data_IF_933540510870
#
_entry.id   IF_933540510870
#
_cell.length_a   1.000
_cell.length_b   1.000
_cell.length_c   1.000
_cell.angle_alpha   90.00
_cell.angle_beta   90.00
_cell.angle_gamma   90.00
#
_symmetry.space_group_name_H-M   'P 1'
#
loop_
_entity.id
_entity.type
_entity.pdbx_description
1 polymer ?
#
# COMPACT_ATOMS: atom_id res chain seq x y z
N UNK A 1 -69.53 65.37 -12.79
CA UNK A 1 -68.60 64.79 -11.97
C UNK A 1 -67.41 63.55 -12.31
N UNK A 2 -66.44 64.35 -12.25
CA UNK A 2 -65.18 63.14 -12.90
C UNK A 2 -64.75 62.45 -11.52
N UNK A 3 -65.71 60.79 -11.27
CA UNK A 3 -64.63 60.57 -10.00
C UNK A 3 -63.23 59.94 -10.91
N UNK A 4 -62.10 60.07 -10.69
CA UNK A 4 -61.06 59.59 -10.93
C UNK A 4 -60.36 58.47 -10.02
N UNK A 5 -60.21 56.96 -10.77
CA UNK A 5 -60.13 56.01 -9.73
C UNK A 5 -58.84 55.84 -9.06
N UNK A 6 -58.31 56.22 -7.34
CA UNK A 6 -57.52 56.38 -6.99
C UNK A 6 -56.99 55.17 -6.87
N UNK A 7 -57.68 53.98 -6.81
CA UNK A 7 -57.51 52.76 -6.46
C UNK A 7 -56.03 52.07 -7.37
N UNK A 8 -56.46 52.40 -8.62
CA UNK A 8 -55.25 52.03 -9.48
C UNK A 8 -54.01 52.41 -9.53
N UNK A 9 -53.70 53.25 -8.86
CA UNK A 9 -52.21 53.96 -9.01
C UNK A 9 -51.27 53.50 -7.66
N UNK A 10 -52.11 53.50 -6.82
CA UNK A 10 -51.81 52.82 -5.36
C UNK A 10 -51.69 51.41 -5.28
N UNK A 11 -52.19 50.44 -6.61
CA UNK A 11 -51.51 49.15 -6.24
C UNK A 11 -50.54 49.06 -7.65
N UNK A 12 -50.36 50.03 -8.33
CA UNK A 12 -49.15 50.39 -9.20
C UNK A 12 -47.94 50.26 -8.68
N UNK A 13 -47.76 51.16 -7.37
CA UNK A 13 -46.94 51.74 -6.80
C UNK A 13 -46.64 50.28 -5.57
N UNK A 14 -47.59 49.78 -5.16
CA UNK A 14 -47.03 48.80 -3.93
C UNK A 14 -46.61 47.63 -5.00
N UNK A 15 -47.00 47.15 -6.28
CA UNK A 15 -45.88 46.61 -6.51
C UNK A 15 -44.78 46.97 -7.41
N UNK A 16 -44.52 47.71 -7.56
CA UNK A 16 -42.97 48.51 -7.81
C UNK A 16 -42.37 48.27 -6.53
N UNK A 17 -42.91 48.57 -5.49
CA UNK A 17 -42.07 48.31 -4.13
C UNK A 17 -42.12 47.48 -3.47
N UNK A 18 -43.09 46.28 -3.77
CA UNK A 18 -43.10 45.10 -3.71
C UNK A 18 -41.54 44.17 -4.57
N UNK A 19 -41.65 44.75 -5.45
CA UNK A 19 -40.28 44.13 -6.61
C UNK A 19 -39.19 44.92 -5.89
N UNK A 20 -39.01 45.59 -5.34
CA UNK A 20 -37.66 46.83 -5.28
C UNK A 20 -37.22 46.16 -3.54
N UNK A 21 -38.03 45.56 -2.77
CA UNK A 21 -38.11 45.26 -1.67
C UNK A 21 -37.69 43.54 -1.71
N UNK A 22 -38.43 43.21 -2.98
CA UNK A 22 -37.67 41.54 -3.38
C UNK A 22 -36.62 41.55 -3.80
N UNK A 23 -36.07 42.39 -4.63
CA UNK A 23 -34.86 42.63 -4.98
C UNK A 23 -33.80 42.78 -4.15
N UNK A 24 -34.12 43.79 -3.20
CA UNK A 24 -33.21 44.31 -1.90
C UNK A 24 -33.02 42.83 -1.49
N UNK A 25 -34.47 42.01 -0.79
CA UNK A 25 -34.18 40.78 -0.04
C UNK A 25 -33.31 39.77 -0.64
N UNK A 26 -32.80 39.67 -2.27
CA UNK A 26 -32.37 38.53 -2.49
C UNK A 26 -30.86 39.43 -2.46
N UNK A 27 -30.39 40.52 -2.63
CA UNK A 27 -29.28 41.10 -2.58
C UNK A 27 -28.71 40.58 -0.84
N UNK A 28 -29.40 40.72 0.36
CA UNK A 28 -29.13 40.50 1.16
C UNK A 28 -29.33 39.10 1.85
N UNK A 29 -29.43 38.10 1.06
CA UNK A 29 -29.24 36.87 1.05
C UNK A 29 -27.64 37.14 1.06
N UNK A 30 -27.08 36.59 2.43
CA UNK A 30 -25.52 36.43 2.17
C UNK A 30 -25.10 35.35 1.28
N UNK A 31 -25.16 35.82 0.13
CA UNK A 31 -23.90 35.06 -0.71
C UNK A 31 -23.15 34.23 0.31
N UNK A 32 -23.43 33.04 0.61
CA UNK A 32 -22.62 31.40 1.66
C UNK A 32 -21.86 31.42 0.38
N UNK A 33 -20.50 32.38 0.42
CA UNK A 33 -19.36 31.63 -1.37
C UNK A 33 -19.71 30.72 -0.81
N UNK A 34 -20.02 29.64 -1.88
CA UNK A 34 -19.22 28.05 -2.34
C UNK A 34 -17.98 28.01 -1.74
N UNK A 35 -17.71 28.02 -0.52
CA UNK A 35 -16.58 27.13 0.24
C UNK A 35 -16.71 26.11 -0.31
N UNK A 36 -15.76 25.55 -0.92
CA UNK A 36 -15.55 24.16 -1.53
C UNK A 36 -15.41 22.94 0.14
N UNK A 37 -16.67 22.50 0.36
CA UNK A 37 -16.45 21.48 1.70
C UNK A 37 -15.91 20.47 1.15
N UNK A 38 -14.67 20.07 1.89
CA UNK A 38 -13.81 18.99 1.32
C UNK A 38 -14.95 17.41 1.62
N UNK A 39 -16.10 17.70 2.13
CA UNK A 39 -16.92 16.89 1.69
C UNK A 39 -17.49 15.89 0.46
N UNK A 40 -17.34 17.18 -0.94
CA UNK A 40 -17.71 16.63 -2.07
C UNK A 40 -16.62 15.92 -2.55
N UNK A 41 -15.60 16.80 -2.24
CA UNK A 41 -13.83 15.32 -2.51
C UNK A 41 -14.27 13.82 -2.04
N UNK A 42 -14.71 14.14 -0.85
CA UNK A 42 -14.76 13.10 -0.33
C UNK A 42 -15.88 12.16 -1.00
N UNK A 43 -16.84 12.82 -0.88
CA UNK A 43 -18.27 11.92 -1.96
C UNK A 43 -17.25 11.32 -3.83
N UNK A 44 -16.98 12.07 -4.14
CA UNK A 44 -16.18 12.09 -5.55
C UNK A 44 -15.03 10.82 -5.28
N UNK A 45 -13.76 10.64 -4.63
CA UNK A 45 -13.01 9.83 -4.05
C UNK A 45 -13.78 8.62 -3.53
N UNK A 46 -14.33 8.36 -2.32
CA UNK A 46 -15.31 7.07 -2.19
C UNK A 46 -15.98 7.02 -3.28
N UNK A 47 -16.86 7.36 -4.58
CA UNK A 47 -16.88 6.88 -5.61
C UNK A 47 -16.64 6.43 -6.40
N UNK A 48 -15.16 6.32 -6.65
CA UNK A 48 -14.03 5.89 -7.52
C UNK A 48 -13.76 4.54 -6.50
N UNK A 49 -13.88 4.72 -5.72
CA UNK A 49 -13.84 3.21 -4.71
C UNK A 49 -12.67 3.37 -3.52
N UNK A 50 -12.07 4.23 -3.75
CA UNK A 50 -11.29 4.31 -2.07
C UNK A 50 -11.84 4.30 -1.01
N UNK A 51 -11.13 3.46 0.16
CA UNK A 51 -11.65 3.33 1.27
C UNK A 51 -10.89 3.94 2.42
N UNK A 52 -11.61 3.74 3.73
CA UNK A 52 -11.18 4.53 4.20
C UNK A 52 -10.98 5.99 4.54
N UNK A 53 -12.06 7.02 3.64
CA UNK A 53 -11.81 7.98 2.66
C UNK A 53 -12.52 9.06 4.11
N UNK A 54 -11.71 10.17 4.39
CA UNK A 54 -12.31 11.75 5.51
C UNK A 54 -11.40 12.56 5.04
N UNK A 55 -12.07 13.96 5.82
CA UNK A 55 -10.88 14.99 5.88
C UNK A 55 -11.01 15.72 7.08
N UNK A 56 -10.47 16.25 7.17
CA UNK A 56 -10.49 17.18 8.48
C UNK A 56 -9.70 18.97 7.86
N UNK A 57 -10.22 20.01 8.43
CA UNK A 57 -9.38 21.39 8.39
C UNK A 57 -9.36 22.51 9.59
N UNK A 58 -8.38 23.06 9.58
CA UNK A 58 -8.32 23.99 10.49
C UNK A 58 -7.73 25.08 9.85
N UNK A 59 -7.41 25.79 10.42
CA UNK A 59 -7.10 27.04 10.35
C UNK A 59 -5.90 27.62 8.93
N UNK A 60 -5.11 26.48 9.40
CA UNK A 60 -3.50 26.47 8.02
C UNK A 60 -3.69 25.73 7.31
N UNK A 61 -4.32 24.15 7.20
CA UNK A 61 -3.66 22.99 6.56
C UNK A 61 -5.67 22.20 6.34
N UNK A 62 -6.14 21.97 5.08
CA UNK A 62 -6.77 20.92 4.80
C UNK A 62 -6.27 19.61 4.77
N UNK A 63 -6.70 18.40 5.03
CA UNK A 63 -6.31 17.20 5.17
C UNK A 63 -7.16 16.18 4.57
N UNK A 64 -6.84 15.52 3.53
CA UNK A 64 -7.45 14.26 3.04
C UNK A 64 -6.94 13.14 3.62
N UNK A 65 -7.93 11.65 3.91
CA UNK A 65 -7.28 10.92 4.73
C UNK A 65 -7.77 9.89 3.44
N UNK A 66 -7.21 8.70 2.43
CA UNK A 66 -7.49 7.84 2.00
C UNK A 66 -6.94 6.81 2.01
N UNK A 67 -7.31 5.29 1.49
CA UNK A 67 -6.50 4.33 1.45
C UNK A 67 -7.03 3.55 0.16
N UNK A 68 -6.11 3.32 -0.83
CA UNK A 68 -6.27 3.14 -2.09
C UNK A 68 -6.27 1.67 -2.24
N UNK A 69 -7.53 1.05 -2.67
CA UNK A 69 -7.43 -0.39 -2.83
C UNK A 69 -8.13 -0.40 -3.89
N UNK A 70 -8.66 0.68 -5.28
CA UNK A 70 -9.11 0.29 -6.45
C UNK A 70 -7.66 0.52 -7.60
N UNK A 71 -6.95 1.09 -6.98
CA UNK A 71 -6.12 0.32 -8.17
C UNK A 71 -4.69 0.00 -7.70
N UNK A 72 -4.25 -1.10 -8.23
CA UNK A 72 -2.98 -1.84 -8.45
C UNK A 72 -1.87 -0.99 -7.56
N UNK A 73 -1.66 -0.22 -8.56
CA UNK A 73 -0.15 0.44 -8.11
C UNK A 73 -0.84 1.74 -7.42
N UNK A 74 0.07 1.32 -6.50
CA UNK A 74 -0.17 3.15 -5.37
C UNK A 74 0.02 4.39 -6.09
N UNK A 75 1.51 4.58 -6.66
CA UNK A 75 1.59 5.76 -7.60
C UNK A 75 0.27 5.92 -8.36
N UNK A 76 -0.12 5.01 -8.94
CA UNK A 76 -1.22 5.28 -10.13
C UNK A 76 -2.76 5.60 -9.36
N UNK A 77 -3.06 5.37 -8.30
CA UNK A 77 -3.98 5.50 -7.57
C UNK A 77 -4.11 7.04 -6.75
N UNK A 78 -2.68 7.12 -5.82
CA UNK A 78 -2.38 8.18 -5.18
C UNK A 78 -2.52 9.93 -6.45
N UNK A 79 -1.93 9.53 -7.35
CA UNK A 79 -2.19 10.19 -8.79
C UNK A 79 -3.35 10.79 -9.03
N UNK A 80 -4.27 9.73 -9.12
CA UNK A 80 -5.59 10.02 -9.61
C UNK A 80 -6.78 10.42 -8.54
N UNK A 81 -6.12 10.31 -7.65
CA UNK A 81 -6.61 10.99 -5.62
C UNK A 81 -6.07 12.39 -6.27
N UNK A 82 -4.57 12.91 -6.47
CA UNK A 82 -4.81 14.17 -6.69
C UNK A 82 -5.14 14.92 -7.82
N UNK A 83 -5.50 14.27 -9.16
CA UNK A 83 -6.22 14.80 -10.30
C UNK A 83 -7.50 15.24 -9.25
N UNK A 84 -8.03 14.15 -8.71
CA UNK A 84 -9.84 14.85 -8.41
C UNK A 84 -9.96 15.45 -7.73
N UNK A 85 -8.70 15.69 -6.48
CA UNK A 85 -8.83 16.72 -5.15
C UNK A 85 -8.58 18.34 -5.99
N UNK A 86 -7.57 17.97 -7.16
CA UNK A 86 -7.12 19.61 -7.60
C UNK A 86 -8.32 19.84 -8.76
N UNK A 87 -8.98 19.18 -9.28
CA UNK A 87 -10.66 19.16 -10.16
C UNK A 87 -11.48 19.95 -9.00
N UNK A 88 -11.75 19.36 -7.96
CA UNK A 88 -12.34 19.83 -6.73
C UNK A 88 -12.17 20.87 -6.71
N UNK A 89 -10.85 21.46 -6.46
CA UNK A 89 -10.57 22.95 -5.96
C UNK A 89 -9.76 22.34 -4.67
N UNK A 90 -8.43 23.29 -4.42
CA UNK A 90 -7.82 23.04 -3.50
C UNK A 90 -8.31 24.34 -2.47
N UNK A 91 -8.25 24.43 -1.22
CA UNK A 91 -7.91 25.43 -0.06
C UNK A 91 -7.65 26.65 0.07
N UNK A 92 -8.07 27.66 -0.85
CA UNK A 92 -7.49 29.16 -0.55
C UNK A 92 -6.81 29.46 0.57
N UNK A 93 -5.27 29.75 0.42
CA UNK A 93 -4.31 30.32 1.41
C UNK A 93 -4.51 29.09 2.59
N UNK A 94 -4.79 28.29 2.32
CA UNK A 94 -4.23 26.87 3.20
C UNK A 94 -3.60 25.81 2.69
N UNK A 95 -2.82 25.43 3.18
CA UNK A 95 -2.00 23.57 2.70
C UNK A 95 -2.89 22.91 3.00
N UNK A 96 -2.55 22.12 2.04
CA UNK A 96 -3.28 20.60 1.69
C UNK A 96 -2.27 19.75 1.96
N UNK A 97 -3.03 18.69 2.49
CA UNK A 97 -2.11 17.60 2.87
C UNK A 97 -3.62 16.15 2.21
N UNK A 98 -2.50 14.97 1.86
CA UNK A 98 -3.11 13.78 1.97
C UNK A 98 -2.37 13.04 2.28
N UNK A 99 -3.05 11.99 3.06
CA UNK A 99 -2.79 11.01 4.21
C UNK A 99 -2.92 9.94 3.80
N UNK A 100 -2.23 8.86 2.77
CA UNK A 100 -2.34 7.42 2.50
C UNK A 100 -2.09 6.67 3.62
N UNK A 101 -3.42 5.81 3.78
CA UNK A 101 -3.13 3.97 4.71
C UNK A 101 -3.03 3.46 3.69
N UNK A 102 -2.46 2.76 4.53
CA UNK A 102 -2.66 0.84 4.06
C UNK A 102 -2.80 -0.04 5.07
N UNK A 103 -4.17 -1.07 5.27
CA UNK A 103 -4.68 -1.34 6.36
C UNK A 103 -4.94 -0.39 7.28
N UNK A 104 -5.43 0.58 7.39
CA UNK A 104 -5.94 1.86 8.26
C UNK A 104 -4.25 2.54 9.29
N UNK A 105 -3.06 1.85 8.54
CA UNK A 105 -2.35 2.55 8.97
C UNK A 105 -1.56 3.64 8.70
N UNK A 106 -1.37 4.99 8.55
CA UNK A 106 -0.89 6.05 7.88
C UNK A 106 1.12 5.62 7.26
N UNK A 107 0.79 5.61 5.99
CA UNK A 107 2.19 5.24 5.43
C UNK A 107 2.88 6.24 4.78
N UNK A 108 2.86 7.47 3.95
CA UNK A 108 3.03 8.15 3.64
C UNK A 108 1.71 9.69 3.53
N UNK A 109 2.53 11.01 3.50
CA UNK A 109 1.76 12.22 3.11
C UNK A 109 2.23 13.25 2.24
N UNK A 110 1.49 13.53 1.40
CA UNK A 110 1.71 14.34 0.19
C UNK A 110 0.97 15.81 1.00
N UNK A 111 2.07 16.95 0.85
CA UNK A 111 1.58 18.39 1.26
C UNK A 111 1.98 19.38 -0.24
N UNK A 112 0.97 19.85 -0.51
CA UNK A 112 0.57 21.13 -0.86
C UNK A 112 0.69 22.15 -0.72
N UNK A 113 1.60 23.75 -0.84
CA UNK A 113 1.46 24.59 -0.19
C UNK A 113 1.54 26.08 -1.55
N UNK A 114 0.12 26.56 -1.04
CA UNK A 114 0.02 27.19 -1.49
C UNK A 114 0.94 28.58 -1.99
N UNK A 115 0.92 28.72 -3.20
CA UNK A 115 2.28 29.80 -3.58
C UNK A 115 1.83 31.40 -3.54
N UNK A 116 1.99 32.36 -2.86
CA UNK A 116 1.67 33.07 -2.22
C UNK A 116 1.78 33.94 -3.37
N UNK A 117 0.28 34.70 -4.33
CA UNK A 117 0.89 35.65 -4.98
C UNK A 117 0.66 35.06 -6.85
N UNK A 118 0.17 34.20 -6.61
CA UNK A 118 -0.15 33.92 -8.44
C UNK A 118 -1.94 33.15 -8.43
N UNK A 119 -2.84 34.32 -9.10
CA UNK A 119 -4.25 34.25 -9.71
C UNK A 119 -4.14 33.46 -10.33
N UNK A 120 -3.23 32.46 -11.15
CA UNK A 120 -2.89 32.24 -12.42
C UNK A 120 -2.47 30.89 -12.24
N UNK A 121 -1.55 30.36 -11.46
CA UNK A 121 -0.73 28.94 -11.66
C UNK A 121 -1.45 28.13 -11.52
N UNK A 122 -1.82 26.87 -12.46
CA UNK A 122 -2.38 25.89 -12.21
C UNK A 122 -1.40 24.89 -11.44
N UNK A 123 -2.34 24.38 -9.94
CA UNK A 123 -0.95 23.43 -9.53
C UNK A 123 -0.81 22.43 -10.34
N UNK A 124 0.78 22.06 -10.37
CA UNK A 124 1.34 21.20 -11.13
C UNK A 124 1.83 19.60 -10.28
N UNK A 125 1.73 18.82 -10.72
CA UNK A 125 2.23 17.60 -9.71
C UNK A 125 3.44 17.70 -9.01
N UNK A 126 4.42 18.56 -9.69
CA UNK A 126 5.63 19.04 -9.54
C UNK A 126 5.54 19.68 -7.96
N UNK A 127 4.22 19.95 -7.85
CA UNK A 127 4.47 21.42 -6.54
C UNK A 127 3.97 20.10 -5.04
N UNK A 128 3.69 18.94 -5.43
CA UNK A 128 3.16 18.47 -4.14
C UNK A 128 4.10 17.47 -3.70
N UNK A 129 4.52 17.41 -2.56
CA UNK A 129 6.07 17.33 -1.62
C UNK A 129 5.54 15.65 -1.11
N UNK A 130 6.36 14.91 -1.41
CA UNK A 130 5.71 13.58 -0.98
C UNK A 130 6.75 13.12 0.40
N UNK A 131 6.39 12.69 0.98
CA UNK A 131 7.28 12.12 3.09
C UNK A 131 6.73 11.52 3.21
N UNK A 132 7.27 10.79 4.37
CA UNK A 132 7.05 9.55 5.49
C UNK A 132 6.09 10.73 6.68
N UNK A 133 6.53 11.79 6.48
CA UNK A 133 6.12 12.79 7.48
C UNK A 133 4.77 13.13 7.64
N UNK A 134 3.89 13.17 8.52
CA UNK A 134 2.32 13.41 8.60
C UNK A 134 1.90 14.96 8.64
N UNK A 135 2.57 15.66 9.72
CA UNK A 135 2.43 16.92 10.13
C UNK A 135 1.40 16.98 11.41
N UNK A 136 1.56 18.15 11.72
CA UNK A 136 0.97 18.37 13.04
C UNK A 136 -0.49 17.91 13.29
N UNK A 137 -1.44 18.24 11.96
CA UNK A 137 -3.14 18.09 11.74
C UNK A 137 -3.03 16.98 11.85
N UNK A 138 -2.53 15.83 11.99
CA UNK A 138 -3.15 14.84 11.34
C UNK A 138 -3.24 13.95 12.86
N UNK A 139 -3.05 14.86 14.34
CA UNK A 139 -3.36 14.29 15.20
C UNK A 139 -4.95 14.67 15.30
N UNK A 140 -6.11 15.40 14.72
CA UNK A 140 -6.90 15.89 14.65
C UNK A 140 -7.47 14.79 13.68
N UNK A 141 -7.16 15.08 12.55
CA UNK A 141 -7.60 14.43 11.32
C UNK A 141 -7.82 12.25 11.99
N UNK A 142 -6.63 12.26 12.56
CA UNK A 142 -7.13 10.42 12.62
C UNK A 142 -8.15 10.12 13.23
N UNK A 143 -8.89 11.30 14.08
CA UNK A 143 -10.39 11.02 14.59
C UNK A 143 -11.13 11.32 13.83
N UNK A 144 -11.24 11.61 12.65
CA UNK A 144 -12.35 11.52 11.85
C UNK A 144 -12.91 10.44 11.43
N UNK A 145 -14.56 10.54 11.37
CA UNK A 145 -15.46 9.18 10.90
C UNK A 145 -14.78 8.77 9.29
N UNK A 146 -14.08 7.83 9.01
CA UNK A 146 -13.89 7.78 8.15
C UNK A 146 -14.94 7.05 7.08
N UNK A 147 -15.15 7.35 6.17
CA UNK A 147 -16.19 7.11 5.13
C UNK A 147 -15.56 5.64 3.96
N UNK A 148 -16.89 4.75 3.61
CA UNK A 148 -16.50 3.24 3.15
C UNK A 148 -14.88 2.48 3.78
N UNK A 149 -15.44 1.95 4.90
CA UNK A 149 -14.52 1.60 5.82
C UNK A 149 -14.14 0.03 4.99
N UNK A 150 -12.81 -0.32 5.18
CA UNK A 150 -12.19 -1.82 4.24
C UNK A 150 -12.46 -2.15 5.63
N UNK A 151 -12.78 -2.58 6.89
CA UNK A 151 -12.76 -3.36 8.25
C UNK A 151 -13.98 -4.47 7.60
N UNK A 152 -13.85 -5.57 8.06
CA UNK A 152 -14.28 -6.83 8.06
C UNK A 152 -14.88 -7.02 6.14
N UNK A 153 -13.69 -6.44 5.22
CA UNK A 153 -14.25 -6.61 3.83
C UNK A 153 -13.68 -7.65 3.38
N UNK A 154 -13.63 -8.73 2.84
CA UNK A 154 -12.73 -9.70 2.42
C UNK A 154 -12.61 -9.91 0.73
N UNK A 155 -11.30 -10.00 0.96
CA UNK A 155 -10.40 -10.33 -0.44
C UNK A 155 -10.31 -11.48 -0.89
N UNK A 156 -10.78 -11.91 -1.80
CA UNK A 156 -10.04 -13.93 -2.21
C UNK A 156 -9.40 -13.22 -3.34
N UNK A 157 -8.23 -13.96 -3.18
CA UNK A 157 -6.48 -13.42 -4.23
C UNK A 157 -6.53 -14.74 -4.46
N UNK A 158 -5.41 -14.80 -6.26
CA UNK A 158 -5.23 -15.91 -6.56
C UNK A 158 -4.15 -16.28 -6.97
N UNK A 159 -3.15 -16.40 -5.77
CA UNK A 159 -1.62 -16.15 -6.13
C UNK A 159 -1.14 -17.33 -6.95
N UNK A 160 -0.39 -16.69 -8.69
CA UNK A 160 0.31 -17.68 -9.37
C UNK A 160 1.61 -17.56 -8.49
N UNK A 161 2.02 -18.86 -7.93
CA UNK A 161 3.23 -19.07 -7.55
C UNK A 161 4.30 -20.06 -8.23
N UNK A 162 5.47 -19.34 -9.21
CA UNK A 162 6.22 -20.12 -10.13
C UNK A 162 7.83 -20.20 -9.18
N UNK A 163 8.06 -21.59 -8.77
CA UNK A 163 9.05 -21.61 -8.54
C UNK A 163 10.48 -22.72 -9.56
N UNK A 164 11.58 -22.34 -9.53
CA UNK A 164 12.81 -22.33 -9.96
C UNK A 164 13.64 -23.11 -9.10
N UNK A 165 14.24 -24.39 -9.91
CA UNK A 165 15.34 -24.95 -8.94
C UNK A 165 16.50 -26.01 -10.44
N UNK A 166 17.28 -25.00 -10.27
CA UNK A 166 18.99 -25.88 -11.20
C UNK A 166 19.03 -26.99 -10.38
N UNK A 167 18.90 -28.53 -10.06
CA UNK A 167 19.75 -28.89 -9.09
C UNK A 167 20.21 -30.51 -10.27
N UNK A 168 19.85 -30.84 -11.17
CA UNK A 168 20.32 -31.75 -11.86
C UNK A 168 20.99 -31.68 -13.25
N UNK A 169 22.09 -32.14 -13.52
CA UNK A 169 22.76 -31.73 -14.98
C UNK A 169 22.35 -32.03 -16.41
N UNK A 170 21.17 -32.78 -16.09
CA UNK A 170 20.28 -33.42 -17.00
C UNK A 170 19.07 -32.37 -17.50
N UNK A 171 18.86 -31.40 -17.28
CA UNK A 171 18.05 -30.95 -17.18
C UNK A 171 17.95 -29.45 -16.33
N UNK A 172 18.03 -28.47 -17.29
CA UNK A 172 18.18 -26.69 -17.14
C UNK A 172 17.53 -26.11 -16.14
N UNK A 173 16.14 -26.44 -15.71
CA UNK A 173 15.27 -26.27 -14.41
C UNK A 173 14.52 -27.23 -14.26
N UNK A 174 13.88 -27.83 -13.01
CA UNK A 174 13.05 -28.34 -12.25
C UNK A 174 11.83 -27.06 -12.28
N UNK A 175 10.44 -27.38 -12.20
CA UNK A 175 10.21 -25.88 -12.49
C UNK A 175 8.45 -26.78 -11.44
N UNK A 176 8.17 -25.35 -10.80
CA UNK A 176 6.88 -25.79 -9.71
C UNK A 176 6.29 -24.79 -9.97
N UNK A 177 4.87 -25.61 -10.53
CA UNK A 177 3.35 -24.18 -10.66
C UNK A 177 2.35 -24.71 -9.74
N UNK A 178 2.28 -23.63 -8.40
CA UNK A 178 1.23 -23.45 -7.40
C UNK A 178 0.55 -22.57 -7.90
N UNK A 179 -1.25 -22.54 -8.07
CA UNK A 179 -2.43 -21.71 -7.97
C UNK A 179 -3.12 -21.44 -6.69
N UNK A 180 -2.13 -20.52 -5.82
CA UNK A 180 -2.49 -20.69 -4.71
C UNK A 180 -3.69 -19.86 -4.06
N UNK A 181 -4.86 -19.91 -4.20
CA UNK A 181 -6.03 -18.88 -3.73
C UNK A 181 -5.82 -18.53 -2.16
N UNK A 182 -6.21 -17.22 -1.71
CA UNK A 182 -6.03 -16.92 -0.57
C UNK A 182 -7.46 -15.93 -0.11
N UNK A 183 -7.91 -15.45 0.96
CA UNK A 183 -8.61 -15.17 1.67
C UNK A 183 -8.07 -14.33 2.40
N UNK A 184 -8.18 -12.71 2.20
CA UNK A 184 -7.60 -11.94 3.24
C UNK A 184 -8.78 -10.84 3.67
N UNK A 185 -8.53 -10.84 4.80
CA UNK A 185 -9.64 -9.49 5.64
C UNK A 185 -8.32 -9.19 6.93
N UNK A 186 -9.22 -8.15 6.99
CA UNK A 186 -8.97 -6.91 8.33
C UNK A 186 -10.20 -6.38 9.28
N UNK A 187 -9.75 -7.16 10.55
CA UNK A 187 -11.22 -7.02 11.53
C UNK A 187 -11.15 -5.79 12.43
N UNK A 188 -9.35 -5.12 12.41
CA UNK A 188 -9.30 -3.94 13.09
C UNK A 188 -7.89 -3.36 12.30
N UNK A 189 -7.91 -1.85 12.87
CA UNK A 189 -6.56 -1.33 12.72
C UNK A 189 -5.73 -1.83 12.22
N UNK A 190 -4.65 -2.03 11.55
CA UNK A 190 -3.04 -2.75 11.09
C UNK A 190 -3.24 -4.16 11.10
N UNK A 191 -4.55 -4.76 11.45
CA UNK A 191 -4.65 -6.09 11.58
C UNK A 191 -4.84 -6.77 9.97
N UNK A 192 -3.99 -7.75 9.81
CA UNK A 192 -4.83 -8.68 8.52
C UNK A 192 -4.45 -10.26 8.88
N UNK A 193 -5.57 -10.80 8.80
CA UNK A 193 -5.86 -12.38 8.68
C UNK A 193 -5.69 -12.76 7.27
N UNK A 194 -4.79 -13.73 7.11
CA UNK A 194 -4.51 -14.54 5.51
C UNK A 194 -4.43 -16.17 6.08
N UNK A 195 -5.40 -16.54 5.19
CA UNK A 195 -5.67 -17.92 4.83
C UNK A 195 -5.53 -18.59 3.19
N UNK A 196 -4.76 -19.33 3.35
CA UNK A 196 -4.18 -20.02 1.64
C UNK A 196 -4.51 -21.39 1.55
N UNK A 197 -4.95 -21.87 0.27
CA UNK A 197 -4.81 -23.01 0.29
C UNK A 197 -3.76 -22.74 -1.00
N UNK A 198 -3.01 -24.26 -1.22
CA UNK A 198 -1.97 -24.52 -2.62
C UNK A 198 -2.65 -25.47 -3.18
N UNK A 199 -2.93 -25.23 -4.61
CA UNK A 199 -2.80 -26.00 -5.54
C UNK A 199 -1.94 -26.66 -6.92
N UNK A 200 -1.48 -27.58 -6.25
CA UNK A 200 -0.63 -28.01 -7.46
C UNK A 200 -0.94 -28.41 -8.40
N UNK A 201 -0.24 -27.19 -9.86
CA UNK A 201 -0.58 -27.43 -11.23
C UNK A 201 -0.12 -27.97 -11.93
N UNK A 202 1.50 -28.01 -11.56
CA UNK A 202 2.92 -28.53 -12.01
C UNK A 202 3.96 -29.05 -11.04
N UNK A 203 3.96 -29.83 -11.00
CA UNK A 203 5.21 -30.23 -10.25
C UNK A 203 6.55 -31.28 -11.03
N UNK A 204 7.90 -30.61 -11.27
CA UNK A 204 8.55 -31.29 -11.59
C UNK A 204 9.78 -31.88 -10.81
N UNK A 205 9.95 -32.55 -9.73
CA UNK A 205 10.66 -32.70 -8.43
C UNK A 205 10.92 -31.65 -7.86
N UNK A 206 10.27 -31.33 -7.36
CA UNK A 206 10.19 -30.62 -5.68
C UNK A 206 9.63 -31.50 -4.46
N UNK A 207 9.03 -32.93 -4.90
CA UNK A 207 8.79 -33.77 -3.97
C UNK A 207 7.57 -33.94 -3.70
N UNK A 208 7.31 -35.54 -3.57
CA UNK A 208 5.30 -35.94 -3.22
C UNK A 208 4.78 -35.42 -2.09
N UNK A 209 4.92 -34.12 -1.32
CA UNK A 209 3.69 -33.25 -1.09
C UNK A 209 3.75 -31.88 -1.22
N UNK A 210 4.68 -31.41 -2.34
CA UNK A 210 4.31 -30.58 -2.72
C UNK A 210 2.97 -31.30 -4.07
N UNK A 211 3.18 -32.06 -4.59
CA UNK A 211 1.96 -32.50 -5.50
C UNK A 211 0.82 -32.63 -4.78
N UNK A 212 0.24 -32.36 -3.64
CA UNK A 212 -0.64 -32.78 -2.85
C UNK A 212 -1.84 -31.09 -2.62
N UNK A 213 -2.83 -31.33 -2.61
CA UNK A 213 -3.73 -30.01 -2.28
C UNK A 213 -3.41 -29.47 -0.43
N UNK A 214 -2.73 -28.85 -0.25
CA UNK A 214 -2.65 -28.59 0.96
C UNK A 214 -3.12 -27.03 1.46
N UNK A 215 -2.32 -26.54 2.63
CA UNK A 215 -2.15 -24.87 3.13
C UNK A 215 -1.44 -24.23 2.78
N UNK A 216 -1.67 -23.46 2.81
CA UNK A 216 -0.19 -22.21 2.17
C UNK A 216 -0.10 -21.65 3.44
N UNK A 217 0.11 -19.87 3.25
CA UNK A 217 0.40 -19.33 4.81
C UNK A 217 -1.12 -19.05 5.42
N UNK A 218 -1.32 -19.46 6.64
CA UNK A 218 -2.39 -19.12 7.68
C UNK A 218 -1.74 -18.61 9.02
N UNK A 219 -2.06 -17.08 8.67
CA UNK A 219 -1.47 -16.06 8.92
C UNK A 219 -2.04 -14.96 9.72
N UNK A 220 -1.84 -14.80 10.68
CA UNK A 220 -2.50 -13.32 11.34
C UNK A 220 -1.20 -12.40 11.74
N UNK A 221 -1.70 -11.42 11.23
CA UNK A 221 -0.58 -10.08 11.26
C UNK A 221 -1.18 -9.08 11.93
N UNK A 222 -0.38 -7.91 12.09
CA UNK A 222 -0.22 -6.36 13.34
C UNK A 222 0.89 -5.96 12.62
N UNK A 223 0.26 -4.82 11.21
CA UNK A 223 0.97 -3.63 11.10
C UNK A 223 0.99 -2.36 12.19
N UNK A 224 1.94 -1.82 12.34
CA UNK A 224 1.22 -0.30 13.53
C UNK A 224 2.87 0.45 12.95
N UNK A 225 2.56 1.96 13.31
CA UNK A 225 3.40 2.41 12.87
C UNK A 225 3.75 3.37 14.31
N UNK A 226 4.82 3.68 15.37
CA UNK A 226 5.24 4.23 15.69
C UNK A 226 5.98 5.55 15.75
N UNK A 227 5.67 6.49 16.67
CA UNK A 227 6.63 7.65 16.82
C UNK A 227 7.67 7.90 15.76
N UNK A 228 8.34 8.70 15.27
CA UNK A 228 9.30 8.88 14.51
C UNK A 228 9.45 7.88 13.59
N UNK A 229 8.05 7.87 12.76
CA UNK A 229 8.46 6.67 11.38
C UNK A 229 8.56 5.75 11.17
N UNK A 230 8.78 5.06 12.68
CA UNK A 230 9.25 3.66 12.98
C UNK A 230 7.85 2.56 12.29
N UNK A 231 8.11 2.18 11.44
CA UNK A 231 7.14 1.09 10.85
C UNK A 231 7.38 -0.37 11.37
N UNK A 232 6.50 -0.68 11.83
CA UNK A 232 6.41 -2.38 12.33
C UNK A 232 5.05 -3.44 11.89
N UNK A 233 5.64 -4.39 11.34
CA UNK A 233 4.67 -5.70 11.70
C UNK A 233 5.10 -7.07 11.94
N UNK A 234 4.07 -7.48 12.58
CA UNK A 234 4.39 -9.35 13.63
C UNK A 234 3.75 -9.70 13.06
N UNK A 235 3.58 -11.01 12.86
CA UNK A 235 3.40 -11.76 12.08
C UNK A 235 3.29 -13.23 12.87
N UNK A 236 2.06 -13.99 13.36
CA UNK A 236 2.20 -14.84 13.60
C UNK A 236 1.17 -16.31 13.10
N UNK A 237 1.91 -17.52 13.09
CA UNK A 237 1.18 -18.72 11.67
C UNK A 237 1.90 -19.53 11.47
N UNK A 238 1.31 -20.12 10.34
CA UNK A 238 2.06 -20.89 9.05
C UNK A 238 2.66 -19.98 8.48
N UNK A 239 3.66 -20.18 7.79
CA UNK A 239 4.63 -19.15 6.87
C UNK A 239 4.56 -20.21 5.80
N UNK A 240 5.24 -19.54 4.62
CA UNK A 240 5.88 -20.60 3.70
C UNK A 240 7.27 -20.99 4.02
N UNK A 241 8.15 -21.94 2.74
CA UNK A 241 9.00 -22.79 3.27
C UNK A 241 8.71 -23.87 4.58
N UNK A 242 7.72 -24.40 4.83
CA UNK A 242 7.12 -24.96 5.85
C UNK A 242 7.56 -24.57 6.93
N UNK A 243 7.65 -23.09 7.56
CA UNK A 243 7.87 -22.87 8.54
C UNK A 243 6.65 -21.69 9.65
N UNK A 244 6.46 -22.63 10.58
CA UNK A 244 5.02 -22.14 11.81
C UNK A 244 6.06 -21.32 13.15
N UNK A 245 5.55 -20.34 13.38
CA UNK A 245 6.06 -19.42 14.29
C UNK A 245 5.83 -18.21 14.57
N UNK A 246 6.43 -17.31 14.72
CA UNK A 246 6.60 -15.67 14.83
C UNK A 246 7.27 -14.70 13.97
N UNK A 247 7.16 -13.69 13.82
CA UNK A 247 8.04 -12.83 12.84
C UNK A 247 7.65 -11.49 13.00
N UNK A 248 8.84 -10.37 13.68
CA UNK A 248 8.59 -8.83 13.66
C UNK A 248 9.51 -8.17 12.88
N UNK A 249 8.96 -7.74 11.92
CA UNK A 249 9.51 -6.68 10.85
C UNK A 249 9.87 -5.27 11.30
N UNK A 250 10.83 -4.48 11.13
CA UNK A 250 11.09 -3.11 11.53
C UNK A 250 11.69 -2.67 10.10
N UNK A 251 10.86 -1.49 9.96
CA UNK A 251 11.59 -0.21 9.14
C UNK A 251 10.98 0.72 9.08
N UNK A 252 12.56 1.60 9.61
CA UNK A 252 12.83 2.73 9.74
C UNK A 252 13.58 3.81 8.52
N UNK A 253 12.85 4.76 8.04
CA UNK A 253 13.46 5.70 7.15
C UNK A 253 14.17 6.95 7.94
N UNK A 254 15.52 7.12 8.08
CA UNK A 254 16.17 8.01 8.07
C UNK A 254 15.55 9.91 7.81
N UNK A 255 16.07 10.77 8.34
CA UNK A 255 15.59 12.03 7.89
C UNK A 255 15.50 12.45 6.73
N UNK A 256 16.64 12.36 5.92
CA UNK A 256 16.68 12.30 4.66
C UNK A 256 15.80 11.32 3.96
N UNK A 257 15.07 10.66 4.18
CA UNK A 257 14.10 9.50 3.40
C UNK A 257 14.70 8.71 2.50
N UNK A 258 15.94 8.91 1.63
CA UNK A 258 16.72 7.89 1.19
C UNK A 258 17.62 6.85 1.70
N UNK A 259 17.73 7.30 2.98
CA UNK A 259 18.55 6.16 3.75
C UNK A 259 17.02 5.58 4.81
N UNK A 260 17.28 4.12 5.07
CA UNK A 260 16.21 3.29 6.06
C UNK A 260 17.38 2.15 6.45
N UNK A 261 16.90 1.59 7.59
CA UNK A 261 17.21 0.98 8.20
C UNK A 261 16.11 -0.07 8.28
N UNK A 262 16.29 -1.46 8.76
CA UNK A 262 15.58 -2.74 8.24
C UNK A 262 15.98 -3.68 9.42
N UNK A 263 15.06 -4.10 10.50
CA UNK A 263 15.21 -5.12 11.59
C UNK A 263 13.89 -5.90 10.86
N UNK A 264 14.44 -7.24 11.49
CA UNK A 264 13.85 -8.38 11.06
C UNK A 264 14.03 -9.41 12.15
N UNK A 265 13.13 -10.20 13.04
CA UNK A 265 13.61 -11.08 14.15
C UNK A 265 12.08 -11.98 13.96
N UNK A 266 12.90 -13.39 13.69
CA UNK A 266 12.07 -14.29 13.45
C UNK A 266 12.37 -15.69 14.54
N UNK A 267 11.43 -16.51 15.09
CA UNK A 267 11.37 -17.39 16.09
C UNK A 267 10.35 -18.75 15.18
N UNK A 268 11.16 -19.48 14.51
CA UNK A 268 10.01 -20.46 13.55
C UNK A 268 10.42 -21.73 14.16
N UNK A 269 9.72 -22.49 14.00
CA UNK A 269 10.16 -24.69 13.74
C UNK A 269 9.21 -24.83 12.29
N UNK A 270 9.93 -25.63 12.37
CA UNK A 270 9.67 -26.43 10.66
C UNK A 270 8.38 -27.47 11.02
N UNK A 271 7.31 -27.34 10.16
CA UNK A 271 6.44 -28.18 9.87
C UNK A 271 5.92 -28.45 8.95
N UNK A 272 5.44 -29.44 8.41
CA UNK A 272 4.94 -29.61 6.63
C UNK A 272 3.57 -29.96 6.84
N UNK A 273 2.85 -30.00 5.77
CA UNK A 273 1.28 -30.77 5.39
C UNK A 273 1.60 -31.91 4.27
N UNK A 274 0.94 -32.98 5.15
CA UNK A 274 0.53 -34.04 4.08
C UNK A 274 -0.78 -33.88 3.86
N UNK A 275 -1.12 -33.35 2.65
CA UNK A 275 -2.42 -32.77 2.68
C UNK A 275 -2.99 -31.86 3.50
N UNK A 276 -4.12 -32.71 3.81
CA UNK A 276 -4.60 -31.55 5.14
C UNK A 276 -4.49 -31.56 6.91
N UNK A 277 -3.25 -32.75 6.71
CA UNK A 277 -2.53 -33.41 7.97
C UNK A 277 -1.21 -32.53 8.58
N UNK A 278 -1.31 -31.77 9.73
CA UNK A 278 -0.11 -30.92 9.79
C UNK A 278 0.77 -31.88 10.56
N UNK A 279 2.18 -31.70 10.13
CA UNK A 279 2.81 -32.52 11.08
C UNK A 279 4.29 -31.46 11.31
N UNK A 280 4.11 -31.28 12.76
CA UNK A 280 4.97 -30.17 13.13
C UNK A 280 6.30 -30.85 14.48
N UNK A 281 7.31 -30.55 14.18
CA UNK A 281 8.35 -31.18 14.86
C UNK A 281 8.92 -30.07 16.12
N UNK A 282 8.34 -30.12 17.29
CA UNK A 282 8.86 -28.78 18.59
C UNK A 282 10.21 -28.90 18.63
N UNK A 283 11.24 -29.70 18.16
CA UNK A 283 12.69 -29.76 18.24
C UNK A 283 13.24 -28.83 17.29
N UNK A 284 13.01 -28.34 16.53
CA UNK A 284 13.20 -27.39 15.01
C UNK A 284 13.34 -25.99 15.51
N UNK A 285 12.85 -25.73 16.66
CA UNK A 285 12.92 -23.86 16.45
C UNK A 285 14.18 -23.46 16.77
N UNK A 286 14.16 -22.43 15.63
CA UNK A 286 15.35 -21.48 14.88
C UNK A 286 15.50 -20.49 15.15
N UNK A 287 15.86 -19.54 15.67
CA UNK A 287 15.53 -18.28 15.78
C UNK A 287 16.45 -17.50 14.78
N UNK A 288 15.58 -16.54 13.66
CA UNK A 288 16.54 -16.05 12.50
C UNK A 288 16.48 -14.27 12.43
N UNK A 289 17.38 -13.77 12.39
CA UNK A 289 17.27 -12.46 12.45
C UNK A 289 17.58 -11.51 11.14
N UNK A 290 17.43 -10.48 10.87
CA UNK A 290 18.56 -9.31 9.90
C UNK A 290 18.25 -8.11 10.25
N UNK A 291 19.53 -8.16 10.22
CA UNK A 291 19.87 -5.89 10.41
C UNK A 291 20.14 -6.12 9.34
N UNK A 292 19.91 -4.63 8.64
CA UNK A 292 20.56 -3.81 7.70
C UNK A 292 20.23 -2.55 7.72
N UNK A 293 20.82 -1.64 6.74
CA UNK A 293 20.46 -1.01 5.72
C UNK A 293 20.10 -0.59 4.51
N UNK A 294 19.76 0.90 3.84
CA UNK A 294 19.83 1.19 2.31
C UNK A 294 19.81 2.33 2.44
N UNK A 295 19.85 2.82 0.96
CA UNK A 295 19.72 3.95 0.02
C UNK A 295 19.22 3.68 -1.07
N UNK A 296 18.11 4.76 -1.25
CA UNK A 296 17.24 4.72 -2.29
C UNK A 296 17.88 6.15 -3.41
N UNK A 297 18.07 5.55 -4.96
CA UNK A 297 18.80 6.54 -5.86
C UNK A 297 17.64 6.92 -6.57
N UNK A 298 17.04 8.26 -5.98
CA UNK A 298 15.91 8.63 -6.88
C UNK A 298 15.83 8.42 -8.40
N UNK A 299 16.98 9.03 -8.65
CA UNK A 299 17.25 9.30 -10.49
C UNK A 299 16.57 8.26 -11.54
N UNK A 300 16.67 7.05 -10.89
CA UNK A 300 16.75 5.56 -11.16
C UNK A 300 15.47 4.83 -10.63
N UNK A 301 15.14 5.56 -9.88
CA UNK A 301 13.96 4.69 -9.02
C UNK A 301 14.64 3.17 -8.67
N UNK A 302 16.37 3.07 -8.02
CA UNK A 302 16.72 1.99 -7.34
C UNK A 302 17.08 2.22 -6.09
N UNK A 303 16.61 1.39 -5.48
CA UNK A 303 17.48 0.37 -3.98
C UNK A 303 18.05 0.10 -3.88
N UNK A 304 19.41 0.39 -3.19
CA UNK A 304 20.54 -0.38 -2.78
C UNK A 304 20.09 -1.11 -1.08
N UNK A 305 20.41 -2.16 -0.69
CA UNK A 305 20.52 -2.95 0.61
C UNK A 305 21.40 -3.73 1.11
N UNK A 306 21.69 -3.35 2.37
CA UNK A 306 22.99 -4.16 2.64
C UNK A 306 22.57 -5.18 4.31
N UNK A 307 22.43 -6.07 4.14
CA UNK A 307 21.65 -6.27 5.79
C UNK A 307 22.94 -7.95 5.91
N UNK A 308 22.85 -7.91 6.98
CA UNK A 308 23.58 -9.24 7.83
C UNK A 308 22.30 -9.78 8.50
N UNK A 309 22.42 -11.28 7.85
CA UNK A 309 21.36 -11.87 8.15
C UNK A 309 22.05 -13.37 8.77
N UNK A 310 20.90 -14.26 9.89
CA UNK A 310 21.02 -15.10 10.00
C UNK A 310 19.69 -16.20 9.72
N UNK A 311 20.04 -17.28 8.67
CA UNK A 311 19.02 -18.21 7.35
C UNK A 311 18.80 -19.60 8.46
N UNK A 312 18.35 -20.00 8.34
CA UNK A 312 17.21 -21.47 8.25
C UNK A 312 17.97 -22.12 9.08
N UNK A 313 19.26 -22.44 8.17
CA UNK A 313 20.32 -23.21 9.07
C UNK A 313 21.08 -22.77 10.21
N UNK A 314 20.54 -21.89 10.42
CA UNK A 314 21.64 -20.87 11.36
C UNK A 314 23.02 -20.62 11.04
N UNK A 315 23.16 -20.55 9.64
CA UNK A 315 24.55 -20.06 9.30
C UNK A 315 24.17 -18.11 8.85
N UNK A 316 25.28 -17.42 9.73
CA UNK A 316 25.44 -15.89 9.82
C UNK A 316 26.13 -15.67 8.37
N UNK A 317 25.57 -14.59 7.58
CA UNK A 317 25.99 -14.32 6.37
C UNK A 317 25.37 -13.03 6.00
N UNK A 318 26.01 -12.30 4.97
CA UNK A 318 25.69 -10.75 4.40
C UNK A 318 24.92 -11.01 3.33
N UNK A 319 24.27 -9.87 2.89
CA UNK A 319 23.35 -10.10 1.61
C UNK A 319 23.28 -8.50 1.37
N UNK A 320 23.58 -8.48 -0.29
CA UNK A 320 23.46 -7.22 -0.94
C UNK A 320 22.33 -7.42 -2.09
N UNK A 321 21.49 -6.11 -2.22
CA UNK A 321 20.38 -6.49 -2.44
C UNK A 321 20.62 -4.90 -3.82
N UNK A 322 20.07 -4.61 -5.08
CA UNK A 322 20.57 -4.21 -6.12
C UNK A 322 19.22 -3.63 -6.38
N UNK A 323 18.55 -3.39 -6.52
CA UNK A 323 17.08 -3.37 -7.38
C UNK A 323 16.13 -2.33 -7.88
N UNK A 324 15.89 -2.45 -9.07
CA UNK A 324 15.64 -1.20 -9.74
C UNK A 324 13.83 -1.43 -9.47
N UNK A 325 13.03 -0.15 -9.42
CA UNK A 325 11.68 -0.37 -9.49
C UNK A 325 11.32 0.41 -10.86
N UNK A 326 10.50 -0.23 -11.38
CA UNK A 326 9.71 0.36 -12.23
C UNK A 326 8.17 0.03 -12.19
N UNK A 327 6.97 1.34 -13.01
CA UNK A 327 5.79 0.99 -12.98
C UNK A 327 4.88 -0.56 -12.65
N UNK A 328 5.40 -0.98 -13.67
CA UNK A 328 4.53 -2.62 -13.31
C UNK A 328 5.35 -3.88 -13.34
N UNK A 329 6.53 -3.63 -13.11
CA UNK A 329 7.56 -4.75 -12.27
C UNK A 329 8.71 -3.94 -11.89
N UNK A 330 9.44 -4.82 -11.03
CA UNK A 330 10.56 -4.50 -10.22
C UNK A 330 11.78 -5.62 -10.75
N UNK A 331 12.92 -5.29 -11.18
CA UNK A 331 14.35 -6.10 -11.31
C UNK A 331 15.29 -6.00 -10.79
N UNK A 332 16.20 -6.72 -10.24
CA UNK A 332 17.27 -6.31 -9.29
C UNK A 332 18.18 -7.81 -9.56
N UNK A 333 19.36 -7.51 -9.01
CA UNK A 333 20.16 -8.62 -8.64
C UNK A 333 20.34 -8.84 -7.14
N UNK A 334 21.16 -9.75 -6.52
CA UNK A 334 21.58 -9.94 -5.34
C UNK A 334 22.87 -11.02 -5.13
N UNK A 335 23.00 -10.40 -3.81
CA UNK A 335 24.70 -10.99 -3.91
C UNK A 335 24.43 -11.93 -2.32
N UNK A 336 24.77 -12.91 -1.78
CA UNK A 336 25.18 -13.29 -0.14
C UNK A 336 26.17 -13.86 -0.20
N UNK A 337 26.93 -14.18 1.14
CA UNK A 337 27.61 -15.02 1.84
C UNK A 337 27.71 -15.02 2.56
N UNK A 338 27.58 -16.26 3.30
CA UNK A 338 27.50 -16.82 4.74
C UNK A 338 28.50 -17.75 5.10
N UNK A 339 28.56 -17.68 6.00
CA UNK A 339 29.80 -18.46 6.84
C UNK A 339 29.69 -20.05 6.67
N UNK A 340 30.72 -20.90 6.53
CA UNK A 340 30.74 -22.22 6.01
C UNK A 340 29.57 -22.46 4.62
N UNK A 341 29.44 -21.49 4.19
CA UNK A 341 28.66 -21.52 2.26
C UNK A 341 29.28 -20.89 1.79
N UNK A 342 29.28 -21.33 0.09
CA UNK A 342 29.99 -21.01 -0.73
C UNK A 342 28.91 -19.00 -1.60
N UNK A 343 29.95 -18.61 -1.75
CA UNK A 343 29.09 -17.67 -2.30
C UNK A 343 27.64 -17.54 -3.25
N UNK A 344 26.95 -16.91 -3.07
CA UNK A 344 25.83 -16.98 -3.90
C UNK A 344 25.38 -15.70 -4.69
N UNK A 345 24.77 -15.78 -5.94
CA UNK A 345 23.62 -14.39 -6.40
C UNK A 345 22.73 -15.10 -7.45
N UNK A 346 22.14 -14.38 -8.15
CA UNK A 346 21.08 -14.02 -8.66
C UNK A 346 19.99 -12.93 -8.99
N UNK A 347 18.82 -13.22 -9.87
CA UNK A 347 18.24 -12.38 -10.32
C UNK A 347 17.15 -12.23 -9.65
N UNK A 348 16.13 -11.22 -9.51
CA UNK A 348 15.34 -11.34 -9.04
C UNK A 348 14.21 -10.28 -9.77
N UNK A 349 12.69 -10.75 -9.94
CA UNK A 349 12.09 -10.14 -11.23
C UNK A 349 10.62 -10.48 -10.30
N UNK A 350 10.23 -9.25 -10.73
CA UNK A 350 8.54 -9.12 -10.03
C UNK A 350 7.93 -8.06 -10.93
N UNK A 351 6.61 -8.79 -10.84
CA UNK A 351 5.60 -8.08 -12.35
C UNK A 351 4.40 -8.16 -12.06
N UNK A 352 3.53 -6.91 -11.58
CA UNK A 352 1.82 -6.54 -11.72
C UNK A 352 1.22 -7.16 -12.31
N UNK A 353 0.26 -7.61 -11.76
CA UNK A 353 -0.37 -8.94 -12.65
C UNK A 353 -2.31 -7.78 -12.89
N UNK A 354 -2.41 -8.30 -13.73
CA UNK A 354 -3.29 -7.36 -14.23
C UNK A 354 -4.55 -8.00 -13.75
N UNK A 355 -5.76 -7.55 -13.36
CA UNK A 355 -5.91 -6.34 -13.62
C UNK A 355 -5.51 -4.73 -12.83
N UNK A 356 -5.23 -3.68 -13.57
CA UNK A 356 -4.86 -3.13 -12.76
C UNK A 356 -5.73 -1.68 -11.88
N UNK A 357 -7.52 -2.25 -12.66
CA UNK A 357 -7.88 -1.08 -11.87
C UNK A 357 -9.27 -2.11 -11.28
N UNK A 358 -9.62 -1.89 -10.26
CA UNK A 358 -10.84 -3.01 -9.48
C UNK A 358 -11.66 -2.02 -8.40
N UNK A 359 -12.84 -2.53 -8.65
CA UNK A 359 -14.07 -1.51 -8.10
C UNK A 359 -14.85 -2.61 -6.90
N UNK A 360 -14.47 -2.34 -5.87
CA UNK A 360 -15.50 -2.80 -4.66
C UNK A 360 -16.87 -2.41 -4.68
N UNK A 361 -17.92 -3.55 -4.81
CA UNK A 361 -19.43 -2.99 -4.85
C UNK A 361 -19.70 -3.20 -2.94
N UNK A 362 -19.62 -2.23 -1.99
CA UNK A 362 -20.19 -2.49 -0.64
C UNK A 362 -19.22 -3.79 0.08
N UNK A 363 -19.94 -4.96 0.60
CA UNK A 363 -19.19 -5.48 1.42
C UNK A 363 -19.21 -7.08 0.33
N UNK A 364 -19.53 -7.09 -0.52
CA UNK A 364 -19.08 -8.10 -1.68
C UNK A 364 -18.16 -8.28 -1.76
N UNK A 365 -17.36 -9.96 -1.48
CA UNK A 365 -15.79 -10.22 -1.42
C UNK A 365 -15.62 -10.07 -2.93
N UNK A 366 -14.57 -8.86 -3.19
CA UNK A 366 -13.37 -8.90 -4.25
C UNK A 366 -12.89 -10.17 -4.41
N UNK A 367 -12.82 -10.53 -5.77
CA UNK A 367 -12.22 -11.29 -6.57
C UNK A 367 -11.14 -11.06 -7.61
N UNK A 368 -10.04 -10.99 -6.71
CA UNK A 368 -8.43 -10.83 -7.85
C UNK A 368 -8.22 -11.96 -7.85
N UNK A 369 -6.27 -11.36 -8.66
CA UNK A 369 -5.31 -11.78 -9.04
C UNK A 369 -4.53 -11.25 -7.71
N UNK A 370 -3.05 -12.11 -7.50
CA UNK A 370 -2.16 -11.28 -6.42
C UNK A 370 -2.00 -10.01 -7.28
N UNK A 371 -0.86 -9.45 -5.87
CA UNK A 371 -0.60 -7.95 -6.78
C UNK A 371 0.19 -7.80 -7.72
N UNK A 372 1.21 -9.07 -7.45
CA UNK A 372 2.03 -9.43 -8.30
C UNK A 372 2.45 -10.81 -8.32
N UNK A 373 3.42 -11.07 -9.07
CA UNK A 373 4.19 -12.31 -8.80
C UNK A 373 5.77 -12.22 -9.62
N UNK A 374 6.55 -12.79 -8.59
CA UNK A 374 7.87 -12.94 -8.48
C UNK A 374 8.69 -14.06 -8.62
N UNK A 375 9.70 -13.89 -9.36
CA UNK A 375 10.70 -15.13 -9.85
C UNK A 375 11.97 -14.73 -9.42
N UNK A 376 12.74 -16.05 -9.13
CA UNK A 376 13.99 -15.76 -8.44
C UNK A 376 14.61 -16.38 -9.39
N UNK A 377 15.64 -15.92 -9.79
CA UNK A 377 17.04 -16.69 -10.38
C UNK A 377 17.85 -17.10 -9.25
N UNK A 378 18.24 -18.12 -9.48
CA UNK A 378 19.30 -18.47 -8.16
C UNK A 378 20.57 -19.34 -9.33
N UNK A 379 21.90 -18.44 -9.30
CA UNK A 379 22.99 -19.26 -9.81
C UNK A 379 24.05 -19.79 -9.90
N UNK A 380 24.09 -20.45 -8.24
CA UNK A 380 23.87 -21.24 -7.52
C UNK A 380 23.53 -22.57 -7.00
N UNK A 381 23.93 -23.97 -7.37
CA UNK A 381 23.32 -24.91 -7.21
C UNK A 381 22.59 -25.44 -5.96
N UNK A 382 22.99 -24.45 -4.77
CA UNK A 382 22.44 -24.55 -3.18
C UNK A 382 21.28 -24.84 -3.00
N UNK A 383 21.26 -26.09 -2.25
CA UNK A 383 19.95 -26.43 -2.00
C UNK A 383 19.29 -26.21 -0.56
N UNK A 384 21.11 -26.25 0.57
CA UNK A 384 20.50 -26.31 1.96
C UNK A 384 20.81 -25.05 2.37
N UNK A 385 21.94 -24.14 1.96
CA UNK A 385 21.63 -22.58 2.67
C UNK A 385 21.20 -21.48 2.32
N UNK A 386 21.20 -20.36 3.11
CA UNK A 386 19.67 -18.92 2.06
C UNK A 386 19.33 -19.63 2.27
N UNK A 387 18.53 -20.49 3.10
CA UNK A 387 17.05 -20.02 2.78
C UNK A 387 16.70 -19.41 3.88
N UNK A 388 14.69 -18.61 3.69
CA UNK A 388 14.60 -17.78 4.19
C UNK A 388 13.23 -18.06 3.92
N UNK A 389 12.16 -17.48 4.67
CA UNK A 389 10.92 -17.19 4.93
C UNK A 389 9.58 -16.06 4.55
N UNK A 390 9.15 -15.89 3.83
CA UNK A 390 7.75 -14.94 4.09
C UNK A 390 6.97 -15.46 5.16
N UNK A 391 6.35 -14.06 5.87
CA UNK A 391 5.56 -14.47 6.85
C UNK A 391 3.99 -13.91 6.28
N UNK A 392 3.76 -13.42 5.47
CA UNK A 392 2.36 -12.99 4.74
C UNK A 392 3.10 -13.55 3.32
N UNK A 393 1.94 -13.98 2.25
CA UNK A 393 1.95 -14.34 1.20
C UNK A 393 1.55 -12.95 0.21
N UNK A 394 1.16 -11.75 0.64
CA UNK A 394 1.68 -10.69 -0.04
C UNK A 394 2.98 -9.64 0.26
N UNK A 395 4.07 -10.48 0.77
CA UNK A 395 5.43 -9.83 1.70
C UNK A 395 5.86 -9.87 0.22
N UNK A 396 6.27 -8.61 -1.51
CA UNK A 396 7.12 -9.04 -1.93
C UNK A 396 7.73 -7.32 -2.27
N UNK A 397 9.10 -7.64 -3.20
CA UNK A 397 9.60 -6.63 -3.52
C UNK A 397 8.64 -5.27 -3.85
N UNK A 398 7.70 -5.40 -4.49
CA UNK A 398 6.98 -4.38 -5.14
C UNK A 398 6.29 -3.44 -4.26
N UNK A 399 5.90 -4.43 -3.22
CA UNK A 399 4.70 -3.74 -1.90
C UNK A 399 5.64 -2.91 -1.17
N UNK A 400 7.18 -3.43 -0.54
CA UNK A 400 7.95 -3.19 0.03
C UNK A 400 8.07 -1.12 -0.15
N UNK A 401 8.39 -1.37 -1.62
CA UNK A 401 8.93 -0.01 -2.08
C UNK A 401 6.94 0.97 -2.60
N UNK A 402 6.25 0.37 -2.60
CA UNK A 402 4.85 1.16 -2.66
C UNK A 402 4.35 2.00 -2.20
N UNK A 403 4.67 2.52 -1.22
CA UNK A 403 4.97 3.46 -0.50
C UNK A 403 6.51 4.29 -0.11
N UNK A 404 7.61 4.14 -1.01
CA UNK A 404 8.67 4.80 -0.87
C UNK A 404 7.84 6.49 -1.59
N UNK A 405 8.41 7.52 -0.50
CA UNK A 405 7.98 9.18 -1.12
C UNK A 405 8.51 9.35 -2.64
N UNK A 406 9.67 9.21 -3.05
CA UNK A 406 10.57 9.16 -4.18
C UNK A 406 10.07 8.87 -5.36
N UNK A 407 10.05 7.14 -5.07
CA UNK A 407 9.22 6.14 -5.94
C UNK A 407 7.66 6.98 -6.38
N UNK A 408 6.92 7.71 -5.39
CA UNK A 408 5.37 8.15 -5.57
C UNK A 408 5.51 9.48 -6.26
N UNK A 409 6.69 10.02 -6.04
CA UNK A 409 6.97 11.69 -6.39
C UNK A 409 7.20 11.07 -7.97
N UNK A 410 8.04 10.17 -8.51
CA UNK A 410 8.46 10.13 -9.96
C UNK A 410 7.03 9.43 -10.48
N UNK A 411 6.11 8.76 -9.59
CA UNK A 411 5.17 8.10 -10.96
C UNK A 411 4.24 9.21 -11.02
N UNK A 412 4.14 10.31 -10.10
CA UNK A 412 3.06 11.42 -9.93
C UNK A 412 3.73 12.65 -10.73
N UNK A 413 5.22 12.48 -11.35
CA UNK A 413 5.94 13.41 -12.09
C UNK A 413 5.30 13.04 -13.84
N UNK A 414 5.74 11.74 -13.83
CA UNK A 414 5.99 11.06 -15.58
C UNK A 414 4.68 10.42 -16.09
N UNK A 415 3.80 10.75 -15.29
CA UNK A 415 2.21 10.45 -15.51
C UNK A 415 1.12 11.53 -14.93
#
# INVERSE_FOLDING_TARGET
>A
MRYINSGMAKCLEAEVVAQYVTFFLFCLFPMIGYGQTGQETVNALVRMGFENVGWAEDDDERVYILQNTTYRLQGVGISKAVDVIQDMGLPENKKCRIVVLNNNIPQISLSYHPLIGDTLSRVERNDWNVSYELGNTWKEAKNVKLRNRSLFKIDVLVYPQLAFKNLVITQIYHVLFNLSPAIEVSMWKGMKLTAQVKLPIYNDGYGKYEDKIHFGHITVSQSFRLPYNVFGKVAVGFFNADQYGMDAEFFHPLSDERFFLLGRIGYTGIGYWDGFKLHYDPSTWTSTWSLGGGFYWQQFNTRFTLKAEQYLMKEKGVRFEMIRHFRYCSIGFYVMKARNARANGGFRFQVALPPYKYRRRGYIPRMNVSANMGLVYNSGNERLYYKQYKAEASDNIMEQNSFNPYFIKSELLNF
#
